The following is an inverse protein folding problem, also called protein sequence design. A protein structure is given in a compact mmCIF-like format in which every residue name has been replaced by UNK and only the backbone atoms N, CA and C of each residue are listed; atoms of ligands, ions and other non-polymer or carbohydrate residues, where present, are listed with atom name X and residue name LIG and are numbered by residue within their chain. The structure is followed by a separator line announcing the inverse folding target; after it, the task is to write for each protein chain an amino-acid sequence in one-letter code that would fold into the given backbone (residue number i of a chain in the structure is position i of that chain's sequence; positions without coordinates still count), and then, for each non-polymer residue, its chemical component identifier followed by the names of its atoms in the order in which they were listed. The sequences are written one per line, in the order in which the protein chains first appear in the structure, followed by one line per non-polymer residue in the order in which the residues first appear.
data_IF_023028450893
#
_entry.id   IF_023028450893
#
_cell.length_a   1.000
_cell.length_b   1.000
_cell.length_c   1.000
_cell.angle_alpha   90.00
_cell.angle_beta   90.00
_cell.angle_gamma   90.00
#
_symmetry.space_group_name_H-M   'P 1'
#
loop_
_entity.id
_entity.type
_entity.pdbx_description
1 polymer ?
#
# COMPACT_ATOMS: atom_id res chain seq x y z
N UNK A 1 -23.38 32.20 22.47
CA UNK A 1 -22.52 31.43 22.20
C UNK A 1 -22.61 30.96 21.10
N UNK A 2 -21.74 31.28 20.35
CA UNK A 2 -21.60 31.69 18.80
C UNK A 2 -21.55 29.87 18.19
N UNK A 3 -22.31 29.77 17.30
CA UNK A 3 -22.67 28.32 16.55
C UNK A 3 -21.92 28.25 15.75
N UNK A 4 -20.38 28.10 15.85
CA UNK A 4 -19.53 28.13 14.52
C UNK A 4 -19.67 26.63 14.57
N UNK A 5 -19.84 26.26 13.25
CA UNK A 5 -20.31 24.63 12.74
C UNK A 5 -19.51 24.06 12.71
N UNK A 6 -17.89 24.27 12.72
CA UNK A 6 -16.11 24.30 12.53
C UNK A 6 -15.71 24.42 13.60
N UNK A 7 -14.79 23.85 14.43
CA UNK A 7 -14.32 24.09 15.27
C UNK A 7 -12.55 23.59 14.90
N UNK A 8 -11.23 24.12 14.55
CA UNK A 8 -9.97 24.26 14.84
C UNK A 8 -9.55 23.70 15.82
N UNK A 9 -8.85 22.59 15.99
CA UNK A 9 -8.63 22.50 17.03
C UNK A 9 -6.52 22.47 16.77
N UNK A 10 -5.91 22.66 17.08
CA UNK A 10 -4.58 23.07 16.96
C UNK A 10 -3.73 21.75 17.18
N UNK A 11 -2.25 20.97 16.63
CA UNK A 11 -1.73 20.25 17.14
C UNK A 11 -0.73 20.87 17.04
N UNK A 12 0.43 20.14 16.36
CA UNK A 12 1.60 19.96 16.37
C UNK A 12 2.19 21.56 15.76
N UNK A 13 2.93 22.35 16.38
CA UNK A 13 3.70 23.27 15.85
C UNK A 13 4.76 23.65 15.84
N UNK A 14 5.13 24.24 14.78
CA UNK A 14 6.88 24.30 14.37
C UNK A 14 6.75 25.96 14.08
N UNK A 15 8.18 26.13 13.70
CA UNK A 15 8.30 27.26 13.54
C UNK A 15 8.43 27.47 11.97
N UNK A 16 8.31 26.28 11.54
CA UNK A 16 7.62 26.45 9.59
C UNK A 16 6.66 25.56 9.18
N UNK A 17 5.73 25.26 10.34
CA UNK A 17 4.70 24.47 10.16
C UNK A 17 3.19 24.81 11.64
N UNK A 18 2.37 23.82 11.09
CA UNK A 18 1.30 23.86 11.70
C UNK A 18 -0.11 22.94 11.34
N UNK A 19 -0.07 22.02 12.43
CA UNK A 19 -1.54 21.31 11.85
C UNK A 19 -2.44 21.71 12.81
N UNK A 20 -3.69 21.48 12.62
CA UNK A 20 -4.92 21.22 12.61
C UNK A 20 -5.94 20.32 12.64
N UNK A 21 -6.25 19.30 13.62
CA UNK A 21 -7.52 18.90 13.34
C UNK A 21 -9.02 19.54 13.65
N UNK A 22 -9.60 19.33 12.36
CA UNK A 22 -10.86 20.20 12.03
C UNK A 22 -12.26 19.09 12.35
N UNK A 23 -13.29 19.86 13.16
CA UNK A 23 -14.60 19.27 13.50
C UNK A 23 -15.47 19.83 12.73
N UNK A 24 -16.39 19.18 12.45
CA UNK A 24 -17.89 20.27 11.78
C UNK A 24 -18.96 19.06 12.51
N UNK A 25 -19.61 20.11 13.65
CA UNK A 25 -20.96 19.25 14.51
C UNK A 25 -20.09 18.18 15.67
N UNK A 26 -18.84 18.56 15.75
CA UNK A 26 -18.56 17.70 17.07
C UNK A 26 -17.92 16.37 16.56
N UNK A 27 -18.06 16.11 15.12
CA UNK A 27 -17.55 15.57 14.57
C UNK A 27 -15.72 15.77 14.15
N UNK A 28 -15.13 14.64 14.08
CA UNK A 28 -13.56 14.94 13.45
C UNK A 28 -13.89 14.52 11.74
N UNK A 29 -13.64 15.50 11.17
CA UNK A 29 -13.59 15.56 9.61
C UNK A 29 -12.13 15.31 8.44
N UNK A 30 -11.54 15.76 9.61
CA UNK A 30 -10.14 15.92 9.04
C UNK A 30 -9.45 16.53 9.47
N UNK A 31 -8.34 16.98 8.62
CA UNK A 31 -6.84 17.42 9.33
C UNK A 31 -6.57 18.86 7.98
N UNK A 32 -5.95 19.92 8.92
CA UNK A 32 -5.19 21.23 7.94
C UNK A 32 -3.61 20.86 8.65
N UNK A 33 -2.74 20.76 7.35
CA UNK A 33 -1.10 21.29 7.23
C UNK A 33 -1.22 22.07 6.66
N UNK A 34 -0.11 23.21 7.67
CA UNK A 34 -0.06 24.54 7.39
C UNK A 34 1.27 24.51 6.83
N UNK A 35 2.35 24.89 6.08
CA UNK A 35 3.73 25.13 5.81
C UNK A 35 4.22 26.79 5.75
N UNK A 36 4.62 26.98 6.62
CA UNK A 36 5.32 28.98 6.08
C UNK A 36 6.11 29.00 5.43
N UNK A 37 6.38 29.88 4.03
CA UNK A 37 7.50 29.69 3.31
C UNK A 37 8.26 30.92 4.19
N UNK A 38 9.49 30.81 3.32
CA UNK A 38 10.64 31.85 3.70
C UNK A 38 10.47 33.03 3.92
N UNK A 39 10.47 33.72 5.26
CA UNK A 39 9.90 35.14 5.75
C UNK A 39 8.61 35.07 6.23
N UNK A 40 8.06 34.05 6.30
CA UNK A 40 6.53 33.68 6.65
C UNK A 40 5.28 34.60 6.18
N UNK A 41 5.52 35.00 4.76
CA UNK A 41 4.36 35.87 4.45
C UNK A 41 3.48 34.61 3.49
N UNK A 42 3.67 33.60 3.10
CA UNK A 42 3.50 32.67 2.19
C UNK A 42 3.19 31.53 2.82
N UNK A 43 1.73 30.71 2.64
CA UNK A 43 1.43 30.20 3.20
C UNK A 43 0.71 28.16 2.02
N UNK A 44 1.33 27.43 2.05
CA UNK A 44 0.90 26.46 1.61
C UNK A 44 0.43 25.28 2.10
N UNK A 45 -0.94 25.12 2.03
CA UNK A 45 -1.98 24.24 3.04
C UNK A 45 -2.33 22.44 2.24
N UNK A 46 -1.99 22.15 3.18
CA UNK A 46 -2.88 20.74 2.98
C UNK A 46 -3.96 20.84 3.64
N UNK A 47 -5.09 20.60 3.44
CA UNK A 47 -6.40 20.28 3.43
C UNK A 47 -6.98 19.03 3.57
N UNK A 48 -6.80 18.01 4.39
CA UNK A 48 -7.11 16.35 4.17
C UNK A 48 -8.94 16.70 5.38
N UNK A 49 -9.46 15.68 4.07
CA UNK A 49 -10.75 15.86 4.12
C UNK A 49 -11.44 14.01 4.69
N UNK A 50 -11.73 13.84 5.53
CA UNK A 50 -11.11 12.13 5.53
C UNK A 50 -13.07 11.53 6.54
N UNK A 51 -14.19 12.04 5.79
CA UNK A 51 -15.13 12.22 6.00
C UNK A 51 -15.83 12.48 5.03
N UNK A 52 -17.09 11.96 4.32
CA UNK A 52 -18.21 12.27 3.34
C UNK A 52 -18.95 13.51 3.92
N UNK A 53 -18.83 14.43 3.40
CA UNK A 53 -19.09 15.87 3.74
C UNK A 53 -19.86 16.15 2.54
N UNK A 54 -21.16 17.05 2.53
CA UNK A 54 -21.32 18.05 1.37
C UNK A 54 -20.71 18.84 0.99
N UNK A 55 -20.91 19.22 -0.50
CA UNK A 55 -20.34 20.22 -1.19
C UNK A 55 -19.95 21.63 -0.45
N UNK A 56 -21.29 21.73 -0.37
CA UNK A 56 -21.71 23.43 0.90
C UNK A 56 -20.72 22.97 1.85
N UNK A 57 -21.08 22.41 2.70
CA UNK A 57 -20.02 21.84 4.19
C UNK A 57 -18.56 21.95 3.49
N UNK A 58 -18.02 21.57 2.65
CA UNK A 58 -16.51 22.03 2.09
C UNK A 58 -16.34 23.09 1.59
N UNK A 59 -17.39 23.83 0.61
CA UNK A 59 -16.99 25.54 0.90
C UNK A 59 -16.97 26.52 1.80
N UNK A 60 -17.98 25.93 2.33
CA UNK A 60 -18.14 27.14 4.20
C UNK A 60 -16.68 26.80 4.93
N UNK A 61 -16.10 25.07 5.00
CA UNK A 61 -15.16 24.91 5.53
C UNK A 61 -13.37 25.67 4.61
N UNK A 62 -13.91 25.67 3.62
CA UNK A 62 -12.23 26.22 2.78
C UNK A 62 -12.56 28.11 3.43
N UNK A 63 -13.63 28.78 3.53
CA UNK A 63 -14.06 30.43 3.78
C UNK A 63 -13.45 30.78 4.82
N UNK A 64 -14.19 29.54 5.68
CA UNK A 64 -13.75 29.44 7.40
C UNK A 64 -12.20 29.20 7.55
N UNK A 65 -12.02 28.47 7.14
CA UNK A 65 -9.91 28.54 6.96
C UNK A 65 -9.06 29.57 6.37
N UNK A 66 -9.34 30.05 5.40
CA UNK A 66 -9.16 31.02 4.61
C UNK A 66 -9.33 32.56 5.83
N UNK A 67 -10.84 32.55 6.48
CA UNK A 67 -11.08 33.93 6.88
C UNK A 67 -10.15 34.09 8.73
N UNK A 68 -10.06 32.55 9.55
CA UNK A 68 -9.55 32.59 10.48
C UNK A 68 -8.02 31.60 10.89
N UNK A 69 -7.51 31.07 10.19
CA UNK A 69 -6.35 30.08 10.15
C UNK A 69 -5.18 31.06 9.24
N UNK A 70 -5.61 31.34 8.04
CA UNK A 70 -4.63 31.85 7.16
C UNK A 70 -4.39 33.14 7.63
N UNK A 71 -2.98 33.66 7.91
CA UNK A 71 -2.50 34.54 8.89
C UNK A 71 -2.52 35.76 7.69
N UNK A 72 -2.19 35.88 6.50
CA UNK A 72 -2.28 37.18 5.76
C UNK A 72 -3.38 36.38 4.06
N UNK A 73 -4.52 36.29 4.55
CA UNK A 73 -5.41 36.01 2.97
C UNK A 73 -4.97 37.26 2.01
N UNK A 74 -4.24 37.91 2.11
CA UNK A 74 -3.97 39.07 1.00
C UNK A 74 -3.09 39.04 0.24
N UNK A 75 -2.13 38.00 0.88
CA UNK A 75 -0.97 37.52 0.56
C UNK A 75 -1.09 36.29 -0.55
N UNK A 76 0.06 35.73 -0.87
CA UNK A 76 -0.04 34.32 -1.60
C UNK A 76 -0.28 33.23 -0.71
N UNK A 77 -1.26 32.82 -1.03
CA UNK A 77 -1.61 31.03 -0.18
C UNK A 77 -2.20 30.27 -1.10
N UNK A 78 -1.82 29.02 -1.24
CA UNK A 78 -2.83 27.89 -1.25
C UNK A 78 -3.17 26.90 -1.01
N UNK A 79 -4.40 26.30 -1.09
CA UNK A 79 -5.19 25.06 -0.03
C UNK A 79 -5.11 23.78 -1.18
N UNK A 80 -4.31 22.93 -1.06
CA UNK A 80 -4.09 22.06 -1.99
C UNK A 80 -5.58 20.62 -1.21
N UNK A 81 -6.76 20.32 -1.18
CA UNK A 81 -7.60 19.80 -0.56
C UNK A 81 -7.25 18.65 -1.37
N UNK A 82 -7.49 17.41 -0.61
CA UNK A 82 -7.50 16.05 -0.23
C UNK A 82 -8.74 15.20 0.52
N UNK A 83 -9.21 14.42 -0.44
CA UNK A 83 -10.26 13.51 -0.32
C UNK A 83 -10.37 11.83 0.04
N UNK A 84 -10.21 11.32 1.30
CA UNK A 84 -9.89 9.90 1.05
C UNK A 84 -9.99 9.76 2.64
N UNK A 85 -10.37 7.89 2.90
CA UNK A 85 -10.73 7.83 4.30
C UNK A 85 -9.30 7.13 4.71
N UNK A 86 -9.27 8.00 6.22
CA UNK A 86 -8.53 7.93 6.90
C UNK A 86 -8.79 6.57 7.47
N UNK A 87 -7.41 5.70 7.76
CA UNK A 87 -7.63 4.21 8.03
C UNK A 87 -6.40 4.29 9.27
N UNK A 88 -5.64 5.58 9.33
CA UNK A 88 -4.69 5.46 10.51
C UNK A 88 -3.45 6.11 10.50
N UNK A 89 -2.99 6.33 11.87
CA UNK A 89 -1.73 6.95 12.00
C UNK A 89 -0.46 6.19 12.46
N UNK A 90 0.69 6.10 12.26
CA UNK A 90 1.44 5.75 13.14
C UNK A 90 2.64 6.66 13.89
N UNK A 91 3.02 6.62 14.61
CA UNK A 91 3.93 7.68 15.41
C UNK A 91 5.10 6.96 16.20
N UNK A 92 5.83 7.25 15.93
CA UNK A 92 6.96 6.75 16.39
C UNK A 92 7.81 7.00 17.41
N UNK A 93 7.31 8.09 18.06
CA UNK A 93 7.69 8.84 19.23
C UNK A 93 6.37 8.84 20.37
N UNK A 94 6.07 8.48 21.77
CA UNK A 94 5.41 8.77 22.43
C UNK A 94 5.10 10.42 22.03
N UNK A 95 2.93 10.48 22.45
CA UNK A 95 2.85 11.80 22.62
C UNK A 95 2.77 11.85 23.79
N UNK A 96 2.99 13.24 24.09
CA UNK A 96 3.51 13.51 25.48
C UNK A 96 2.29 13.66 26.42
N UNK A 97 1.49 13.00 26.17
CA UNK A 97 0.23 12.41 27.12
C UNK A 97 0.57 11.25 27.63
N UNK A 98 1.88 10.27 26.92
CA UNK A 98 1.68 9.22 27.72
C UNK A 98 0.26 8.08 27.94
N UNK A 99 0.29 7.78 26.31
CA UNK A 99 -1.14 6.69 26.61
C UNK A 99 -0.24 6.02 25.16
N UNK A 100 0.58 4.83 25.75
CA UNK A 100 1.13 3.84 24.79
C UNK A 100 -0.32 2.94 24.15
N UNK A 101 -0.32 3.02 23.20
CA UNK A 101 -1.29 1.95 22.14
C UNK A 101 -1.00 0.17 22.40
N UNK A 102 -1.95 0.07 22.97
CA UNK A 102 -1.75 -1.72 22.87
C UNK A 102 -1.21 -2.48 22.31
N UNK A 103 -0.24 -3.21 22.46
CA UNK A 103 0.72 -3.85 20.93
C UNK A 103 -0.34 -4.65 20.11
N UNK A 104 -1.50 -4.98 20.55
CA UNK A 104 -2.46 -5.70 19.93
C UNK A 104 -3.15 -4.57 18.70
N UNK A 105 -3.24 -3.66 18.93
CA UNK A 105 -4.12 -2.81 18.26
C UNK A 105 -3.05 -1.96 16.98
N UNK A 106 -1.80 -2.30 17.12
CA UNK A 106 -0.76 -1.95 15.91
C UNK A 106 -0.76 -3.21 15.34
N UNK A 107 -0.64 -4.27 15.69
CA UNK A 107 0.16 -5.52 14.69
C UNK A 107 -1.97 -5.69 14.29
N UNK A 108 -3.16 -5.58 14.30
CA UNK A 108 -3.98 -5.07 13.24
C UNK A 108 -3.55 -4.25 11.94
N UNK A 109 -3.15 -3.18 12.17
CA UNK A 109 -2.95 -1.98 11.34
C UNK A 109 -1.61 -2.42 10.42
N UNK A 110 -0.59 -2.92 11.36
CA UNK A 110 0.39 -3.67 10.40
C UNK A 110 0.19 -4.58 9.38
N UNK A 111 -0.81 -5.28 9.80
CA UNK A 111 -1.02 -6.38 9.05
C UNK A 111 -2.04 -5.80 7.56
N UNK A 112 -2.62 -4.44 7.91
CA UNK A 112 -3.24 -3.94 6.55
C UNK A 112 -2.55 -3.19 5.75
N UNK A 113 -1.43 -2.83 6.27
CA UNK A 113 -0.55 -2.53 5.33
C UNK A 113 0.39 -3.35 4.46
N UNK A 114 0.76 -4.41 5.14
CA UNK A 114 1.49 -5.45 4.51
C UNK A 114 0.40 -5.91 3.85
N UNK A 115 -1.03 -6.50 4.09
CA UNK A 115 -1.74 -6.76 3.16
C UNK A 115 -2.07 -5.98 1.98
N UNK A 116 -1.98 -4.65 1.89
CA UNK A 116 -1.83 -3.40 0.76
C UNK A 116 -0.56 -3.84 0.15
N UNK A 117 0.64 -3.72 1.04
CA UNK A 117 2.03 -3.76 0.33
C UNK A 117 1.39 -5.17 -0.86
N UNK A 118 1.64 -6.28 -0.22
CA UNK A 118 1.25 -7.66 -1.20
C UNK A 118 0.68 -7.57 -2.13
N UNK A 119 -0.75 -7.15 -2.09
CA UNK A 119 -1.62 -6.85 -3.63
C UNK A 119 -0.70 -5.91 -4.61
N UNK A 120 -0.29 -5.22 -3.98
CA UNK A 120 0.86 -3.78 -4.75
C UNK A 120 1.65 -4.65 -5.53
N UNK A 121 2.34 -5.39 -5.34
CA UNK A 121 3.03 -6.53 -5.61
C UNK A 121 3.04 -7.39 -6.02
N UNK A 122 1.63 -8.31 -6.50
CA UNK A 122 0.90 -8.91 -6.89
C UNK A 122 0.60 -8.55 -8.17
N UNK A 123 -0.10 -6.72 -8.38
CA UNK A 123 -0.24 -6.06 -9.19
C UNK A 123 0.87 -5.59 -10.74
N UNK A 124 1.75 -5.36 -9.74
CA UNK A 124 3.77 -5.25 -10.06
C UNK A 124 3.73 -6.34 -10.76
N UNK A 125 3.62 -7.85 -10.60
CA UNK A 125 4.12 -8.93 -11.10
C UNK A 125 3.07 -9.55 -12.17
N UNK A 126 1.65 -8.94 -12.24
CA UNK A 126 0.86 -8.83 -12.97
C UNK A 126 1.61 -8.31 -14.34
N UNK A 127 2.00 -7.03 -14.07
CA UNK A 127 1.98 -6.03 -14.97
C UNK A 127 3.55 -6.61 -15.76
N UNK A 128 4.74 -7.29 -14.92
CA UNK A 128 5.54 -7.63 -15.22
C UNK A 128 5.81 -9.12 -16.98
N UNK A 129 4.54 -9.91 -16.22
CA UNK A 129 4.34 -10.95 -17.08
C UNK A 129 3.90 -10.45 -18.58
N UNK A 130 3.07 -9.40 -18.06
CA UNK A 130 1.97 -8.92 -19.41
C UNK A 130 3.05 -8.58 -20.51
N UNK A 131 4.04 -7.62 -19.90
CA UNK A 131 5.02 -7.32 -20.50
C UNK A 131 6.26 -8.46 -21.32
N UNK A 132 5.78 -9.52 -20.81
CA UNK A 132 6.40 -11.19 -21.16
C UNK A 132 5.59 -11.73 -22.09
N UNK A 133 4.61 -11.11 -22.89
CA UNK A 133 3.65 -11.61 -23.66
C UNK A 133 2.53 -12.53 -22.92
N UNK A 134 2.77 -13.02 -21.59
CA UNK A 134 1.81 -13.88 -21.14
C UNK A 134 -0.01 -13.18 -20.59
N UNK A 135 -0.50 -13.56 -20.70
CA UNK A 135 -2.21 -13.15 -20.30
C UNK A 135 -2.14 -13.19 -19.24
N UNK A 136 -2.09 -12.47 -18.06
CA UNK A 136 -1.62 -12.71 -16.31
C UNK A 136 -2.88 -11.96 -15.85
N UNK A 137 -3.36 -12.91 -14.79
CA UNK A 137 -4.49 -12.00 -13.60
C UNK A 137 -3.98 -12.65 -12.51
N UNK A 138 -5.09 -12.50 -11.59
CA UNK A 138 -5.28 -12.73 -10.32
C UNK A 138 -5.72 -14.10 -9.67
N UNK A 139 -5.17 -14.83 -9.43
CA UNK A 139 -5.45 -16.55 -9.29
C UNK A 139 -6.82 -16.65 -8.53
N UNK A 140 -8.39 -17.12 -8.98
CA UNK A 140 -9.21 -17.23 -8.21
C UNK A 140 -9.00 -17.77 -6.80
N UNK A 141 -9.76 -17.28 -5.90
CA UNK A 141 -9.90 -17.42 -4.50
C UNK A 141 -9.59 -19.29 -4.12
N UNK A 142 -9.97 -20.08 -4.78
CA UNK A 142 -9.52 -21.63 -4.15
C UNK A 142 -8.23 -21.70 -4.47
N UNK A 143 -7.47 -20.87 -5.58
CA UNK A 143 -6.11 -21.18 -6.32
C UNK A 143 -5.04 -20.78 -5.04
N UNK A 144 -5.36 -19.62 -4.25
CA UNK A 144 -5.03 -18.89 -3.11
C UNK A 144 -4.92 -20.15 -1.83
N UNK A 145 -6.42 -19.81 -1.33
CA UNK A 145 -6.62 -20.91 -0.43
C UNK A 145 -5.86 -21.96 -0.28
N UNK A 146 -6.31 -22.85 -1.15
CA UNK A 146 -5.58 -24.24 -1.48
C UNK A 146 -4.19 -24.58 -1.61
N UNK A 147 -3.62 -23.85 -2.99
CA UNK A 147 -2.88 -24.23 -3.69
C UNK A 147 -1.60 -23.12 -3.20
N UNK A 148 -1.78 -21.63 -2.50
CA UNK A 148 -0.71 -20.62 -2.32
C UNK A 148 -0.77 -20.19 -3.72
N UNK A 149 -1.41 -19.86 -4.68
CA UNK A 149 -1.10 -19.14 -5.72
C UNK A 149 -1.96 -17.34 -5.97
N UNK A 150 -0.88 -17.10 -6.11
CA UNK A 150 -1.39 -15.86 -5.76
C UNK A 150 -1.61 -14.36 -7.28
N UNK A 151 -1.12 -15.53 -8.14
CA UNK A 151 -1.36 -15.00 -9.67
C UNK A 151 -1.02 -16.34 -10.81
N UNK A 152 -2.21 -16.30 -12.03
CA UNK A 152 -2.36 -17.28 -12.89
C UNK A 152 -2.03 -16.41 -14.41
N UNK A 153 -0.96 -16.94 -14.91
CA UNK A 153 -0.14 -16.40 -16.18
C UNK A 153 0.18 -17.13 -17.18
N UNK A 154 -0.27 -17.04 -18.89
CA UNK A 154 -0.28 -17.90 -19.47
C UNK A 154 0.13 -17.77 -20.96
N UNK A 155 0.21 -18.32 -21.86
CA UNK A 155 1.05 -17.94 -23.19
C UNK A 155 0.21 -19.46 -24.24
N UNK A 156 0.77 -19.60 -25.20
CA UNK A 156 0.22 -20.52 -26.18
C UNK A 156 0.79 -22.08 -25.70
N UNK A 157 2.13 -22.07 -24.84
CA UNK A 157 2.96 -23.17 -24.71
C UNK A 157 2.92 -23.92 -23.05
N UNK A 158 2.65 -22.41 -22.37
CA UNK A 158 3.07 -22.73 -20.74
C UNK A 158 1.90 -21.78 -19.83
N UNK A 159 1.65 -22.45 -18.88
CA UNK A 159 0.61 -22.02 -17.55
C UNK A 159 1.98 -21.69 -16.84
N UNK A 160 1.56 -20.99 -15.97
CA UNK A 160 2.28 -20.27 -14.83
C UNK A 160 1.50 -20.50 -13.65
N UNK A 161 2.26 -21.17 -12.33
CA UNK A 161 1.42 -20.80 -11.21
C UNK A 161 2.57 -20.08 -10.31
N UNK A 162 2.03 -18.98 -10.19
CA UNK A 162 2.75 -17.65 -9.10
C UNK A 162 1.98 -17.44 -7.79
N UNK A 163 3.60 -17.62 -6.97
CA UNK A 163 3.34 -17.25 -5.87
C UNK A 163 4.18 -15.49 -5.42
N UNK A 164 3.64 -15.02 -5.02
CA UNK A 164 4.21 -13.57 -5.00
C UNK A 164 4.91 -13.29 -3.56
N UNK A 165 6.07 -12.85 -3.13
CA UNK A 165 6.43 -12.94 -1.72
C UNK A 165 7.13 -11.61 -1.33
N UNK A 166 6.79 -10.87 -0.83
CA UNK A 166 7.16 -9.18 0.03
C UNK A 166 8.74 -9.15 -0.03
N UNK A 167 9.15 -10.50 0.83
CA UNK A 167 10.13 -10.55 1.53
C UNK A 167 11.16 -11.90 1.55
N UNK A 168 11.62 -12.46 2.49
CA UNK A 168 12.28 -13.70 1.59
C UNK A 168 10.88 -15.28 2.16
N UNK A 169 10.93 -15.83 1.29
CA UNK A 169 10.45 -17.25 0.81
C UNK A 169 11.11 -18.24 1.32
N UNK A 170 11.23 -18.97 2.23
CA UNK A 170 11.54 -20.41 2.91
C UNK A 170 11.49 -21.83 1.99
N UNK A 171 12.23 -22.75 2.39
CA UNK A 171 12.33 -23.93 1.28
C UNK A 171 11.58 -24.37 1.81
N UNK A 172 10.83 -24.30 2.95
CA UNK A 172 9.55 -25.40 3.29
C UNK A 172 8.03 -24.60 2.38
N UNK A 173 7.87 -23.48 2.22
CA UNK A 173 7.03 -22.87 1.31
C UNK A 173 7.37 -22.96 0.26
N UNK A 174 8.31 -22.88 -0.62
CA UNK A 174 8.76 -23.19 -2.33
C UNK A 174 8.40 -24.51 -2.59
N UNK A 175 8.35 -25.51 -1.42
CA UNK A 175 8.11 -26.93 -1.39
C UNK A 175 6.63 -27.47 -1.41
N UNK A 176 6.32 -26.85 -0.45
CA UNK A 176 4.69 -26.77 -0.47
C UNK A 176 3.77 -26.07 -1.90
N UNK A 177 4.14 -24.92 -2.42
CA UNK A 177 3.55 -24.71 -3.59
C UNK A 177 3.78 -25.37 -4.93
N UNK A 178 5.31 -25.95 -5.06
CA UNK A 178 5.51 -27.16 -5.89
C UNK A 178 4.67 -27.90 -5.72
N UNK A 179 4.16 -28.90 -4.43
CA UNK A 179 3.80 -30.02 -4.46
C UNK A 179 2.48 -29.72 -4.62
N UNK A 180 1.84 -28.70 -4.31
CA UNK A 180 0.34 -28.08 -4.76
C UNK A 180 0.14 -28.65 -6.04
N UNK A 181 1.33 -27.32 -6.75
CA UNK A 181 0.83 -27.30 -8.28
C UNK A 181 0.82 -28.88 -8.72
N UNK A 182 2.05 -29.31 -8.52
CA UNK A 182 1.97 -30.46 -9.30
C UNK A 182 1.04 -32.02 -8.63
N UNK A 183 -0.22 -31.49 -8.27
CA UNK A 183 -1.68 -32.23 -7.63
C UNK A 183 -2.81 -31.59 -8.90
N UNK A 184 -2.59 -30.39 -9.47
CA UNK A 184 -3.32 -29.62 -10.40
C UNK A 184 -3.87 -30.55 -11.83
N UNK A 185 -5.05 -30.51 -12.02
CA UNK A 185 -4.89 -31.07 -13.69
C UNK A 185 -6.21 -29.72 -14.42
N UNK A 186 -5.65 -28.88 -14.14
CA UNK A 186 -6.54 -27.96 -14.77
C UNK A 186 -5.75 -27.36 -16.63
N UNK A 187 -4.72 -27.70 -16.90
CA UNK A 187 -4.48 -27.83 -18.06
C UNK A 187 -3.91 -28.50 -18.70
N UNK A 188 -3.86 -28.54 -19.59
CA UNK A 188 -2.54 -29.78 -20.98
C UNK A 188 -1.50 -29.18 -21.26
N UNK A 189 -1.69 -27.74 -20.81
CA UNK A 189 -0.25 -26.89 -21.03
C UNK A 189 1.16 -27.54 -20.11
N UNK A 190 1.85 -27.16 -20.98
CA UNK A 190 3.55 -27.03 -19.62
C UNK A 190 3.05 -26.19 -18.59
N UNK A 191 3.03 -27.15 -17.27
CA UNK A 191 3.41 -26.17 -15.87
C UNK A 191 4.63 -25.50 -15.69
N UNK A 192 4.57 -24.89 -15.24
CA UNK A 192 5.65 -23.65 -14.54
C UNK A 192 5.27 -23.29 -13.07
N UNK A 193 5.82 -23.88 -12.27
CA UNK A 193 5.80 -22.92 -11.00
C UNK A 193 6.66 -21.50 -10.84
N UNK A 194 5.95 -20.78 -10.31
CA UNK A 194 6.85 -19.33 -10.66
C UNK A 194 7.19 -18.70 -9.13
N UNK A 195 7.91 -18.36 -8.66
CA UNK A 195 8.69 -17.59 -7.52
C UNK A 195 8.97 -16.64 -7.54
N UNK A 196 8.01 -15.22 -7.08
CA UNK A 196 8.56 -13.69 -6.71
C UNK A 196 8.93 -13.58 -5.35
N UNK A 197 10.31 -12.98 -5.35
CA UNK A 197 10.58 -12.75 -3.90
C UNK A 197 11.73 -11.99 -3.75
N UNK A 198 11.74 -11.25 -2.33
CA UNK A 198 12.95 -9.99 -2.76
C UNK A 198 14.36 -11.54 -2.69
N UNK A 199 14.43 -12.16 -1.58
CA UNK A 199 15.05 -12.85 -1.05
C UNK A 199 14.94 -14.43 -1.15
N UNK A 200 15.76 -15.16 -1.63
CA UNK A 200 15.75 -16.61 -1.69
C UNK A 200 16.76 -17.43 -1.00
N UNK A 201 16.17 -18.08 -0.54
CA UNK A 201 17.14 -19.19 0.28
C UNK A 201 18.90 -19.26 -0.27
N UNK A 202 19.91 -19.61 0.67
CA UNK A 202 20.90 -19.69 0.06
C UNK A 202 21.26 -20.96 -1.16
N UNK A 203 20.60 -22.29 -0.74
CA UNK A 203 20.42 -23.40 -1.25
C UNK A 203 19.13 -23.38 -2.59
N UNK A 204 18.55 -21.84 -2.67
CA UNK A 204 17.58 -22.48 -3.88
C UNK A 204 18.21 -22.85 -5.01
N UNK A 205 18.40 -22.59 -5.52
CA UNK A 205 18.94 -23.77 -7.23
C UNK A 205 19.09 -24.73 -6.94
N UNK A 206 19.80 -25.64 -5.76
CA UNK A 206 19.64 -26.71 -5.31
C UNK A 206 18.30 -27.29 -4.87
N UNK A 207 17.79 -26.70 -4.45
CA UNK A 207 16.56 -26.91 -4.04
C UNK A 207 15.12 -26.99 -5.06
N UNK A 208 15.80 -25.83 -6.15
CA UNK A 208 14.99 -25.87 -7.77
C UNK A 208 15.31 -27.31 -8.40
N UNK A 209 16.52 -27.40 -8.39
CA UNK A 209 16.99 -28.70 -9.73
C UNK A 209 16.02 -29.88 -8.66
N UNK A 210 16.45 -30.14 -7.10
CA UNK A 210 15.83 -31.54 -6.83
C UNK A 210 14.31 -31.28 -6.87
N UNK A 211 13.35 -30.05 -6.87
CA UNK A 211 12.17 -30.24 -6.95
C UNK A 211 11.63 -30.76 -8.57
N UNK A 212 11.99 -29.74 -9.29
CA UNK A 212 11.91 -30.07 -10.72
C UNK A 212 12.55 -31.11 -10.90
N UNK A 213 13.56 -32.11 -10.77
CA UNK A 213 13.78 -33.69 -10.94
C UNK A 213 12.19 -34.74 -10.20
N UNK A 214 12.31 -34.37 -8.94
CA UNK A 214 10.80 -35.13 -8.13
C UNK A 214 9.66 -35.18 -8.66
N UNK A 215 9.67 -33.94 -9.70
CA UNK A 215 7.81 -33.83 -9.70
C UNK A 215 7.45 -33.73 -11.31
N UNK A 216 9.06 -33.53 -11.87
CA UNK A 216 8.43 -33.24 -13.38
C UNK A 216 8.19 -31.95 -14.18
N UNK A 217 8.43 -30.79 -13.43
CA UNK A 217 7.76 -29.66 -13.74
C UNK A 217 8.94 -28.58 -13.64
N UNK A 218 8.70 -27.40 -14.65
CA UNK A 218 9.76 -26.59 -14.36
C UNK A 218 9.38 -25.48 -12.87
N UNK A 219 10.86 -24.72 -12.73
CA UNK A 219 10.22 -24.01 -11.15
C UNK A 219 11.44 -22.58 -11.86
N UNK A 220 10.62 -21.55 -11.63
CA UNK A 220 11.30 -20.07 -12.15
C UNK A 220 11.38 -19.06 -10.76
N UNK A 221 12.32 -18.55 -10.61
CA UNK A 221 12.00 -17.76 -9.62
C UNK A 221 12.84 -16.49 -10.35
N UNK A 222 12.25 -15.44 -9.64
CA UNK A 222 12.38 -13.82 -9.82
C UNK A 222 12.25 -13.61 -8.72
N UNK A 223 13.45 -12.39 -8.97
CA UNK A 223 13.72 -11.55 -7.77
C UNK A 223 12.79 -10.03 -8.47
N UNK A 224 12.60 -9.87 -6.91
CA UNK A 224 11.01 -8.62 -6.83
C UNK A 224 11.92 -7.54 -7.89
N UNK A 225 13.66 -7.27 -7.62
CA UNK A 225 13.95 -5.76 -8.63
C UNK A 225 13.99 -6.25 -9.64
N UNK A 226 13.94 -7.34 -10.60
CA UNK A 226 13.74 -7.59 -11.89
C UNK A 226 12.23 -7.29 -12.68
N UNK A 227 11.44 -6.95 -11.59
CA UNK A 227 9.96 -6.91 -11.56
C UNK A 227 9.96 -5.22 -11.60
N UNK A 228 10.57 -4.63 -10.55
CA UNK A 228 10.38 -3.29 -10.72
C UNK A 228 11.55 -2.63 -10.85
N UNK A 229 12.39 -3.22 -12.18
CA UNK A 229 12.86 -2.31 -13.20
C UNK A 229 11.76 -2.00 -14.24
N UNK A 230 11.26 -3.36 -14.82
CA UNK A 230 10.21 -3.60 -15.45
C UNK A 230 8.88 -2.43 -15.25
N UNK A 231 8.75 -2.13 -13.80
CA UNK A 231 7.51 -1.46 -13.57
C UNK A 231 7.92 -0.47 -12.58
N UNK A 232 8.28 0.70 -13.17
CA UNK A 232 8.91 1.80 -12.35
C UNK A 232 8.21 2.61 -11.40
N UNK A 233 6.90 2.68 -11.85
CA UNK A 233 5.45 2.84 -11.29
C UNK A 233 5.81 2.28 -9.47
N UNK A 234 6.06 1.50 -9.11
CA UNK A 234 5.85 0.71 -8.15
C UNK A 234 6.99 0.64 -7.47
N UNK A 235 8.20 1.37 -8.10
CA UNK A 235 9.23 1.11 -7.47
C UNK A 235 9.40 1.71 -5.87
N UNK A 236 9.00 2.92 -5.86
CA UNK A 236 8.61 4.16 -4.77
C UNK A 236 8.08 3.26 -3.89
N UNK A 237 6.81 2.54 -3.83
CA UNK A 237 6.07 1.94 -2.74
C UNK A 237 6.10 0.33 -2.32
N UNK A 238 7.10 -0.40 -3.28
CA UNK A 238 7.66 -1.59 -3.13
C UNK A 238 9.84 -2.07 -2.61
N UNK A 239 10.19 -0.69 -2.73
CA UNK A 239 11.72 -0.90 -2.42
C UNK A 239 12.05 -0.98 -0.81
#
# INVERSE_FOLDING_TARGET
MDSYNFRFRRGIRTASSEQYDIYYMNENIGELHIQFMKDNSDEICNLIITKDISITVKEELIEEIINTIISNPEDFFVINIFIGNFEGSVINTPHPDGMAAKQKDLSKFLNTYQVAKGQLAEGAAIDFFKSMNYQAEEAPPNYDQDFKIDILAENEEEKLYIQVKLGMIADKEIGKVVKNVSMLEDTNKNKVVCIVAERFPVKAENLRRTLEEQYGMKIMYIHKYQILENAPKYKRTLK
#
